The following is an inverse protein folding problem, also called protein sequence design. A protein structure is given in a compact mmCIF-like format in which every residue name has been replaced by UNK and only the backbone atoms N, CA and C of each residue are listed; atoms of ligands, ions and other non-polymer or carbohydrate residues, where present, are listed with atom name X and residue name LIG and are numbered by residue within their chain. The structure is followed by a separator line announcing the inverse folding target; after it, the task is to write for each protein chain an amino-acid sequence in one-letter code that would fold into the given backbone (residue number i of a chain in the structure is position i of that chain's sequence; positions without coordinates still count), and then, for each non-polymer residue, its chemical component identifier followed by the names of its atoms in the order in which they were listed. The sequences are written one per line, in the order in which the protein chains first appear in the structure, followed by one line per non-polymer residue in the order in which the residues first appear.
data_IF_611393035139
#
_entry.id   IF_611393035139
#
_cell.length_a   1.000
_cell.length_b   1.000
_cell.length_c   1.000
_cell.angle_alpha   90.00
_cell.angle_beta   90.00
_cell.angle_gamma   90.00
#
_symmetry.space_group_name_H-M   'P 1'
#
loop_
_entity.id
_entity.type
_entity.pdbx_description
1 polymer ?
#
# COMPACT_ATOMS: atom_id res chain seq x y z
N UNK A 1 -12.58 -30.67 31.81
CA UNK A 1 -13.34 -29.23 31.45
C UNK A 1 -12.55 -28.09 30.76
N UNK A 2 -11.95 -27.61 31.85
CA UNK A 2 -11.07 -26.73 32.25
C UNK A 2 -9.49 -27.24 30.80
N UNK A 3 -8.62 -27.47 30.68
CA UNK A 3 -8.05 -28.16 30.17
C UNK A 3 -8.43 -27.43 28.31
N UNK A 4 -9.50 -28.22 28.04
CA UNK A 4 -10.21 -28.07 26.77
C UNK A 4 -10.34 -26.46 26.05
N UNK A 5 -10.39 -25.77 27.20
CA UNK A 5 -11.16 -24.22 27.23
C UNK A 5 -9.28 -23.78 27.40
N UNK A 6 -8.67 -24.02 27.48
CA UNK A 6 -7.02 -23.29 27.49
C UNK A 6 -6.18 -23.71 26.22
N UNK A 7 -6.71 -25.00 25.81
CA UNK A 7 -6.44 -25.41 24.74
C UNK A 7 -7.34 -24.43 23.02
N UNK A 8 -8.47 -24.83 23.62
CA UNK A 8 -9.38 -23.75 22.74
C UNK A 8 -8.99 -21.99 22.39
N UNK A 9 -8.48 -21.67 23.98
CA UNK A 9 -7.89 -20.30 23.71
C UNK A 9 -6.46 -19.70 23.32
N UNK A 10 -5.58 -21.14 23.21
CA UNK A 10 -4.14 -20.89 22.51
C UNK A 10 -4.27 -21.19 21.28
N UNK A 11 -5.30 -21.64 20.72
CA UNK A 11 -5.44 -22.18 19.35
C UNK A 11 -6.33 -20.83 18.69
N UNK A 12 -6.91 -19.79 19.57
CA UNK A 12 -7.65 -18.71 19.03
C UNK A 12 -6.52 -17.43 19.12
N UNK A 13 -5.43 -17.70 20.42
CA UNK A 13 -4.33 -16.60 20.01
C UNK A 13 -2.83 -17.37 19.08
N UNK A 14 -2.89 -18.21 18.58
CA UNK A 14 -2.11 -18.50 17.51
C UNK A 14 -2.78 -17.81 16.32
N UNK A 15 -4.24 -18.29 15.88
CA UNK A 15 -4.56 -17.44 15.29
C UNK A 15 -4.52 -16.10 15.00
N UNK A 16 -4.94 -15.29 16.00
CA UNK A 16 -4.23 -14.19 16.33
C UNK A 16 -3.06 -13.45 15.92
N UNK A 17 -1.91 -14.14 16.26
CA UNK A 17 -0.84 -14.44 15.71
C UNK A 17 -0.58 -14.02 14.33
N UNK A 18 -0.98 -14.91 13.79
CA UNK A 18 -1.02 -15.26 12.48
C UNK A 18 -1.53 -14.03 11.22
N UNK A 19 -2.89 -13.59 11.63
CA UNK A 19 -3.88 -12.79 11.42
C UNK A 19 -3.05 -11.39 11.72
N UNK A 20 -2.65 -11.38 12.91
CA UNK A 20 -1.51 -9.80 12.71
C UNK A 20 -0.22 -10.18 12.17
N UNK A 21 0.24 -11.47 11.61
CA UNK A 21 1.47 -11.54 11.11
C UNK A 21 2.79 -11.41 11.92
N UNK A 22 2.61 -11.93 13.17
CA UNK A 22 3.43 -11.40 14.39
C UNK A 22 4.21 -12.11 13.84
N UNK A 23 5.89 -11.53 14.25
CA UNK A 23 7.30 -12.45 13.71
C UNK A 23 7.33 -13.30 14.84
N UNK A 24 8.02 -14.61 14.66
CA UNK A 24 8.27 -16.00 15.17
C UNK A 24 9.05 -15.42 16.43
N UNK A 25 9.85 -14.71 16.35
CA UNK A 25 10.35 -14.38 18.01
C UNK A 25 9.99 -13.61 18.98
N UNK A 26 9.08 -12.52 18.32
CA UNK A 26 7.96 -12.73 19.54
C UNK A 26 6.58 -13.72 20.12
N UNK A 27 6.89 -14.19 19.14
CA UNK A 27 6.06 -15.86 19.46
C UNK A 27 6.37 -16.67 20.39
N UNK A 28 7.55 -16.90 20.16
CA UNK A 28 9.04 -17.62 20.92
C UNK A 28 8.30 -17.10 22.36
N UNK A 29 8.28 -16.30 22.94
CA UNK A 29 8.14 -15.46 24.31
C UNK A 29 7.22 -16.36 25.13
N UNK A 30 6.04 -16.82 24.12
CA UNK A 30 4.78 -17.47 24.40
C UNK A 30 5.03 -19.34 24.23
N UNK A 31 6.16 -19.76 24.04
CA UNK A 31 6.45 -21.31 23.64
C UNK A 31 5.95 -22.04 24.98
N UNK A 32 5.72 -22.03 26.09
CA UNK A 32 5.45 -22.52 27.21
C UNK A 32 3.49 -22.40 27.46
N UNK A 33 2.67 -21.60 26.55
CA UNK A 33 1.09 -21.37 26.46
C UNK A 33 1.17 -22.46 25.23
N UNK A 34 1.78 -22.16 23.79
CA UNK A 34 1.68 -22.95 22.77
C UNK A 34 2.19 -24.25 22.86
N UNK A 35 2.89 -24.69 23.91
CA UNK A 35 2.71 -26.57 23.99
C UNK A 35 1.59 -26.76 25.13
N UNK A 36 0.73 -25.91 25.57
CA UNK A 36 -0.34 -26.27 26.23
C UNK A 36 -1.43 -27.06 24.95
N UNK A 37 -1.39 -26.37 23.72
CA UNK A 37 -1.94 -26.96 22.87
C UNK A 37 -2.07 -28.56 22.97
N UNK A 38 -1.04 -29.28 23.09
CA UNK A 38 -0.72 -30.58 23.06
C UNK A 38 -1.01 -31.36 24.47
N UNK A 39 -0.77 -30.78 25.20
CA UNK A 39 -0.35 -31.29 26.71
C UNK A 39 -1.74 -32.08 27.20
N UNK A 40 -1.43 -32.81 28.07
CA UNK A 40 -2.26 -33.72 28.77
C UNK A 40 -2.59 -33.42 30.32
N UNK A 41 -3.53 -33.46 30.90
CA UNK A 41 -4.18 -32.98 32.15
C UNK A 41 -3.20 -33.17 33.48
N UNK A 42 -2.74 -34.28 33.46
CA UNK A 42 -1.31 -35.02 34.15
C UNK A 42 -0.07 -34.26 34.03
N UNK A 43 -0.09 -33.79 33.24
CA UNK A 43 1.24 -32.64 32.63
C UNK A 43 0.96 -31.14 32.63
N UNK A 44 0.05 -31.16 33.29
CA UNK A 44 -0.35 -29.32 33.64
C UNK A 44 -0.51 -29.13 34.77
N UNK A 45 -1.18 -30.24 35.02
CA UNK A 45 -1.33 -30.20 36.90
C UNK A 45 0.27 -30.34 37.85
N UNK A 46 1.14 -30.93 36.99
CA UNK A 46 2.20 -30.99 38.14
C UNK A 46 3.15 -29.89 37.80
N UNK A 47 3.11 -29.00 36.82
CA UNK A 47 3.56 -27.77 36.31
C UNK A 47 3.36 -26.45 36.58
N UNK A 48 2.04 -26.35 37.42
CA UNK A 48 1.86 -24.92 37.99
C UNK A 48 1.56 -23.91 37.04
N UNK A 49 0.94 -24.16 35.86
CA UNK A 49 0.24 -23.87 34.72
C UNK A 49 -0.70 -23.11 34.78
N UNK A 50 -1.33 -23.28 36.15
CA UNK A 50 -2.16 -22.52 36.54
C UNK A 50 -2.16 -21.75 38.16
N UNK A 51 -1.10 -21.27 37.93
CA UNK A 51 -0.87 -20.05 39.17
C UNK A 51 -1.04 -18.90 38.86
N UNK A 52 -1.43 -18.19 39.60
CA UNK A 52 -1.84 -16.73 39.68
C UNK A 52 -0.76 -15.80 38.40
N UNK A 53 0.24 -16.14 38.96
CA UNK A 53 1.62 -15.38 38.11
C UNK A 53 1.29 -16.04 36.28
N UNK A 54 0.78 -17.22 35.93
CA UNK A 54 0.79 -17.34 34.28
C UNK A 54 -0.29 -16.42 34.25
N UNK A 55 -1.81 -16.71 34.98
CA UNK A 55 -2.94 -15.55 34.41
C UNK A 55 -2.72 -14.60 34.23
N UNK A 56 -1.97 -13.61 35.15
CA UNK A 56 -1.42 -11.80 35.18
C UNK A 56 -0.32 -11.92 34.41
N UNK A 57 0.42 -13.06 33.79
CA UNK A 57 0.96 -12.58 32.70
C UNK A 57 0.22 -12.77 31.19
N UNK A 58 -0.92 -13.48 31.31
CA UNK A 58 -1.92 -13.90 30.00
C UNK A 58 -2.80 -12.40 30.00
N UNK A 59 -3.09 -12.41 31.15
CA UNK A 59 -3.69 -10.92 30.58
C UNK A 59 -3.05 -9.54 30.35
N UNK A 60 -1.62 -9.40 31.04
CA UNK A 60 -0.99 -8.53 30.33
C UNK A 60 -0.16 -8.35 28.74
N UNK A 61 -0.39 -9.45 28.81
CA UNK A 61 -0.34 -10.15 27.01
C UNK A 61 -1.92 -9.92 26.07
N UNK A 62 -2.69 -10.25 26.65
CA UNK A 62 -4.12 -9.68 25.58
C UNK A 62 -4.17 -8.41 25.94
N UNK A 63 -3.93 -7.56 27.09
CA UNK A 63 -3.42 -6.25 26.81
C UNK A 63 -2.53 -5.40 25.73
N UNK A 64 -1.40 -5.97 25.82
CA UNK A 64 -0.30 -5.86 24.70
C UNK A 64 -0.88 -5.65 23.09
N UNK A 65 -1.74 -7.05 22.92
CA UNK A 65 -2.84 -7.72 21.96
C UNK A 65 -3.42 -7.00 21.52
N UNK A 66 -4.30 -6.34 22.21
CA UNK A 66 -5.26 -5.47 21.85
C UNK A 66 -4.54 -3.72 21.41
N UNK A 67 -3.59 -3.47 22.16
CA UNK A 67 -2.73 -2.10 21.49
C UNK A 67 -2.31 -2.57 20.49
N UNK A 68 -1.32 -3.63 20.11
CA UNK A 68 -1.28 -4.03 18.84
C UNK A 68 -1.84 -4.59 17.88
N UNK A 69 -2.71 -5.21 18.17
CA UNK A 69 -4.01 -5.00 17.15
C UNK A 69 -5.11 -3.91 16.48
N UNK A 70 -5.25 -3.19 17.47
CA UNK A 70 -5.49 -1.48 16.96
C UNK A 70 -4.29 -1.23 15.97
N UNK A 71 -3.01 -0.69 16.09
CA UNK A 71 -2.16 0.01 15.68
C UNK A 71 -2.04 -0.93 14.24
N UNK A 72 -1.94 -2.01 14.14
CA UNK A 72 -2.00 -2.99 13.24
C UNK A 72 -3.26 -2.66 12.37
N UNK A 73 -4.46 -2.60 12.82
CA UNK A 73 -5.39 -1.95 11.97
C UNK A 73 -5.52 -0.96 11.45
N UNK A 74 -4.84 0.07 12.50
CA UNK A 74 -4.80 1.42 11.39
C UNK A 74 -3.52 1.71 10.22
N UNK A 75 -2.26 0.66 10.75
CA UNK A 75 -1.49 0.47 9.51
C UNK A 75 -2.49 -0.23 8.16
N UNK A 76 -2.62 -1.01 8.21
CA UNK A 76 -3.81 -1.83 7.23
C UNK A 76 -4.60 -0.92 6.36
N UNK A 77 -5.27 0.26 7.35
CA UNK A 77 -6.05 1.03 6.64
C UNK A 77 -5.48 2.45 5.81
N UNK A 78 -4.47 2.64 6.37
CA UNK A 78 -3.50 3.37 5.64
C UNK A 78 -2.73 2.76 4.26
N UNK A 79 -2.49 1.54 4.22
CA UNK A 79 -2.20 0.71 3.54
C UNK A 79 -3.09 0.58 2.02
N UNK A 80 -4.69 0.47 2.77
CA UNK A 80 -5.56 0.40 1.28
C UNK A 80 -5.91 1.40 1.20
N UNK A 81 -5.84 2.59 1.71
CA UNK A 81 -5.79 4.27 1.12
C UNK A 81 -4.66 4.25 0.12
N UNK A 82 -3.31 4.50 0.60
CA UNK A 82 -2.61 4.13 -0.52
C UNK A 82 -2.67 3.47 -1.74
N UNK A 83 -2.92 2.26 -1.52
CA UNK A 83 -3.18 1.39 -2.59
C UNK A 83 -4.06 2.09 -3.86
N UNK A 84 -5.56 2.88 -3.05
CA UNK A 84 -6.43 3.50 -4.00
C UNK A 84 -5.90 4.34 -4.68
N UNK A 85 -4.98 5.26 -3.88
CA UNK A 85 -4.48 6.69 -4.45
C UNK A 85 -3.36 6.32 -5.47
N UNK A 86 -2.74 5.20 -5.61
CA UNK A 86 -1.96 4.74 -6.85
C UNK A 86 -2.71 4.37 -7.75
N UNK A 87 -3.74 3.86 -7.83
CA UNK A 87 -5.00 3.74 -9.12
C UNK A 87 -4.98 4.96 -9.42
N UNK A 88 -4.99 5.46 -8.54
CA UNK A 88 -5.96 6.89 -9.02
C UNK A 88 -5.21 7.67 -10.07
N UNK A 89 -4.09 7.81 -9.56
CA UNK A 89 -2.65 8.47 -10.64
C UNK A 89 -2.78 7.78 -11.49
N UNK A 90 -2.29 6.26 -11.74
CA UNK A 90 -2.59 5.41 -12.31
C UNK A 90 -3.26 5.42 -13.29
N UNK A 91 -4.39 6.19 -13.58
CA UNK A 91 -5.32 6.55 -14.56
C UNK A 91 -5.58 7.58 -14.78
N UNK A 92 -4.40 8.86 -14.63
CA UNK A 92 -4.94 10.17 -14.39
C UNK A 92 -5.87 10.67 -13.40
N UNK A 93 -6.40 10.06 -12.91
CA UNK A 93 -7.72 11.15 -12.00
C UNK A 93 -6.39 11.97 -10.60
N UNK A 94 -7.20 13.37 -10.76
CA UNK A 94 -6.69 14.30 -9.31
C UNK A 94 -7.31 13.90 -8.54
N UNK A 95 -6.76 13.46 -7.27
CA UNK A 95 -7.58 13.10 -6.11
C UNK A 95 -6.68 14.24 -5.05
N UNK A 96 -7.60 14.81 -4.32
CA UNK A 96 -6.93 15.27 -3.65
C UNK A 96 -6.58 14.52 -2.30
N UNK A 97 -5.55 13.81 -2.47
CA UNK A 97 -5.01 12.76 -1.42
C UNK A 97 -4.52 13.45 -0.03
N UNK A 98 -3.94 14.44 0.05
CA UNK A 98 -3.99 15.09 1.85
C UNK A 98 -5.53 15.71 2.44
N UNK A 99 -6.23 15.90 1.48
CA UNK A 99 -7.87 16.13 2.44
C UNK A 99 -8.05 14.64 2.94
N UNK A 100 -8.40 13.93 1.40
CA UNK A 100 -8.27 12.09 1.80
C UNK A 100 -8.22 11.59 3.37
N UNK A 101 -6.59 11.82 3.43
CA UNK A 101 -5.62 11.21 4.45
C UNK A 101 -6.38 11.68 5.31
N UNK A 102 -6.75 13.30 5.47
CA UNK A 102 -7.20 13.77 6.98
C UNK A 102 -8.25 13.29 7.75
N UNK A 103 -9.14 13.13 6.82
CA UNK A 103 -10.42 12.91 6.71
C UNK A 103 -10.59 11.18 7.43
N UNK A 104 -9.40 10.57 6.53
CA UNK A 104 -9.00 8.87 7.19
C UNK A 104 -8.55 9.12 9.06
N UNK A 105 -7.83 9.78 8.91
CA UNK A 105 -7.02 10.25 10.32
C UNK A 105 -8.02 10.70 11.45
N UNK A 106 -8.98 11.46 11.02
CA UNK A 106 -9.82 11.52 12.15
C UNK A 106 -11.22 11.07 12.16
N UNK A 107 -11.34 10.15 11.11
CA UNK A 107 -12.13 8.95 10.99
C UNK A 107 -11.57 8.06 12.64
N UNK A 108 -10.81 7.50 11.83
CA UNK A 108 -10.11 6.54 12.82
C UNK A 108 -9.46 6.69 14.51
N UNK A 109 -9.45 8.34 14.37
CA UNK A 109 -9.11 8.57 15.83
C UNK A 109 -10.37 8.97 16.72
N UNK A 110 -11.75 9.20 15.73
CA UNK A 110 -12.90 9.17 16.68
C UNK A 110 -13.53 8.09 17.40
N UNK A 111 -12.52 6.76 17.00
CA UNK A 111 -13.03 5.82 17.83
C UNK A 111 -14.82 4.76 17.49
N UNK A 112 -15.32 5.67 16.61
CA UNK A 112 -16.91 5.31 16.62
C UNK A 112 -17.13 4.63 14.92
N UNK A 113 -16.09 3.87 14.45
CA UNK A 113 -16.11 3.32 12.95
C UNK A 113 -15.57 1.78 13.72
N UNK A 114 -16.49 0.73 13.34
CA UNK A 114 -15.73 -0.76 13.27
C UNK A 114 -14.57 -0.85 11.99
N UNK A 115 -13.49 -0.76 12.12
CA UNK A 115 -12.21 -0.87 11.11
C UNK A 115 -12.34 -2.05 10.49
N UNK A 116 -12.88 -3.29 10.51
CA UNK A 116 -13.16 -4.80 10.23
C UNK A 116 -14.40 -3.94 8.70
N UNK A 117 -15.39 -3.18 9.03
CA UNK A 117 -16.58 -2.75 8.34
C UNK A 117 -15.76 -1.84 7.02
N UNK A 118 -14.77 -0.96 7.66
CA UNK A 118 -14.26 -0.01 6.93
C UNK A 118 -12.74 -0.77 6.05
N UNK A 119 -12.10 -1.48 6.47
CA UNK A 119 -11.54 -2.18 5.90
C UNK A 119 -11.94 -3.31 4.35
N UNK A 120 -13.17 -3.49 4.81
CA UNK A 120 -13.63 -3.95 3.66
C UNK A 120 -14.41 -3.21 2.68
N UNK A 121 -14.98 -2.13 3.03
CA UNK A 121 -15.19 -0.78 2.01
C UNK A 121 -14.42 -0.63 0.91
N UNK A 122 -13.01 -0.53 1.77
CA UNK A 122 -12.23 0.33 1.21
C UNK A 122 -11.15 -1.20 0.33
N UNK A 123 -11.69 -2.60 0.40
CA UNK A 123 -11.06 -3.43 -0.50
C UNK A 123 -12.85 -3.42 -1.70
N UNK A 124 -13.58 -3.20 -1.56
CA UNK A 124 -14.30 -2.81 -2.74
C UNK A 124 -13.73 -1.83 -3.20
N UNK A 125 -13.73 -0.54 -2.85
CA UNK A 125 -13.39 0.33 -3.91
C UNK A 125 -12.20 0.38 -4.21
N UNK A 126 -11.07 -0.52 -3.84
CA UNK A 126 -9.95 -0.95 -4.84
C UNK A 126 -10.15 -1.62 -5.80
N UNK A 127 -11.12 -2.73 -5.18
CA UNK A 127 -11.84 -3.45 -6.59
C UNK A 127 -12.46 -3.00 -7.77
N UNK A 128 -13.11 -2.06 -7.39
CA UNK A 128 -14.19 -1.28 -8.33
C UNK A 128 -13.09 -0.42 -8.98
N UNK A 129 -12.03 0.37 -8.44
CA UNK A 129 -10.84 1.39 -9.29
C UNK A 129 -10.17 0.62 -10.00
N UNK A 130 -9.66 -0.58 -9.80
CA UNK A 130 -9.12 -1.56 -10.70
C UNK A 130 -9.80 -2.12 -11.66
N UNK A 131 -10.99 -2.45 -11.24
CA UNK A 131 -11.83 -2.84 -12.61
C UNK A 131 -12.51 -1.35 -13.62
N UNK A 132 -12.10 -0.41 -13.16
CA UNK A 132 -12.45 0.80 -13.96
C UNK A 132 -11.32 1.71 -14.91
N UNK A 133 -9.74 0.87 -13.96
CA UNK A 133 -8.60 1.27 -14.57
C UNK A 133 -8.51 0.56 -15.73
N UNK A 134 -9.07 -0.82 -15.52
CA UNK A 134 -8.75 -1.73 -16.77
C UNK A 134 -9.48 -1.69 -18.15
N UNK A 135 -10.66 -1.55 -17.33
CA UNK A 135 -11.76 -1.08 -18.58
C UNK A 135 -10.88 0.27 -19.26
N UNK A 136 -10.67 1.60 -18.90
CA UNK A 136 -10.08 2.57 -19.80
C UNK A 136 -8.20 1.96 -20.11
N UNK A 137 -8.01 1.05 -20.24
CA UNK A 137 -6.41 0.60 -20.65
C UNK A 137 -5.98 1.31 -22.19
N UNK A 138 -7.24 0.53 -23.07
CA UNK A 138 -7.02 0.60 -24.22
C UNK A 138 -7.09 2.34 -24.91
N UNK A 139 -7.80 3.50 -23.37
CA UNK A 139 -7.90 4.98 -23.97
C UNK A 139 -6.55 5.37 -23.68
N UNK A 140 -6.30 4.89 -22.55
CA UNK A 140 -5.35 5.66 -21.97
C UNK A 140 -3.74 5.34 -22.88
N UNK A 141 -3.49 4.28 -23.24
CA UNK A 141 -2.44 3.74 -24.53
C UNK A 141 -2.64 4.81 -25.51
N UNK A 142 -3.70 4.82 -25.82
CA UNK A 142 -3.94 5.73 -27.25
C UNK A 142 -3.50 6.98 -27.17
N UNK A 143 -3.93 7.83 -26.00
CA UNK A 143 -3.60 8.93 -25.08
C UNK A 143 -1.92 8.84 -25.40
N UNK A 144 -1.79 8.38 -25.04
CA UNK A 144 -0.28 8.19 -24.29
C UNK A 144 0.54 7.99 -26.00
N UNK A 145 0.10 7.40 -26.69
CA UNK A 145 1.00 7.16 -28.38
C UNK A 145 1.07 8.45 -28.78
N UNK A 146 -0.60 9.57 -28.93
CA UNK A 146 -0.78 10.64 -29.97
C UNK A 146 0.16 11.34 -28.90
N UNK A 147 0.50 11.94 -27.51
CA UNK A 147 1.37 12.44 -26.79
C UNK A 147 2.92 12.68 -27.32
N UNK A 148 3.07 11.37 -27.35
CA UNK A 148 4.44 11.08 -27.87
C UNK A 148 4.68 11.85 -29.60
N UNK A 149 3.65 11.00 -30.30
CA UNK A 149 3.21 11.84 -32.19
C UNK A 149 3.41 13.52 -31.47
N UNK A 150 2.76 13.69 -31.07
CA UNK A 150 2.86 15.43 -31.03
C UNK A 150 4.24 15.75 -30.10
N UNK A 151 4.67 15.56 -29.14
CA UNK A 151 6.30 15.79 -29.15
C UNK A 151 7.20 15.57 -30.38
N UNK A 152 7.10 14.19 -31.03
CA UNK A 152 8.14 13.98 -32.06
C UNK A 152 7.80 14.84 -33.36
N UNK A 153 6.39 15.36 -33.34
CA UNK A 153 6.13 16.05 -35.09
C UNK A 153 6.70 17.34 -34.13
N UNK A 154 6.37 17.97 -33.37
CA UNK A 154 6.71 19.64 -32.54
C UNK A 154 8.31 19.41 -32.67
N UNK A 155 9.23 18.05 -32.57
CA UNK A 155 10.48 18.28 -32.71
C UNK A 155 10.81 18.05 -34.25
N UNK A 156 10.55 17.33 -35.05
CA UNK A 156 11.01 17.45 -36.76
C UNK A 156 10.18 19.06 -36.66
N UNK A 157 9.63 19.91 -36.64
CA UNK A 157 9.08 20.96 -37.20
C UNK A 157 10.42 22.05 -36.67
N UNK A 158 10.75 22.10 -35.26
CA UNK A 158 11.90 22.32 -34.88
C UNK A 158 13.56 22.09 -35.67
N UNK A 159 13.38 21.12 -35.86
CA UNK A 159 14.60 20.47 -36.82
C UNK A 159 14.03 21.29 -38.32
N UNK A 160 13.15 20.93 -38.97
CA UNK A 160 13.01 21.42 -40.11
C UNK A 160 13.47 22.82 -40.22
N UNK A 161 12.82 23.72 -39.56
CA UNK A 161 12.92 25.49 -39.33
C UNK A 161 14.54 25.57 -39.19
N UNK A 162 15.06 25.19 -38.52
CA UNK A 162 16.77 25.09 -38.18
C UNK A 162 17.22 25.17 -39.44
N UNK A 163 17.33 23.61 -40.43
CA UNK A 163 17.29 23.56 -41.55
C UNK A 163 17.18 24.22 -42.63
N UNK A 164 16.26 24.92 -42.35
CA UNK A 164 15.90 26.46 -43.31
C UNK A 164 16.66 27.34 -43.17
N UNK A 165 17.01 27.76 -41.91
CA UNK A 165 18.12 28.92 -41.54
C UNK A 165 19.24 28.43 -42.10
N UNK A 166 20.11 27.46 -41.70
CA UNK A 166 21.39 27.05 -42.37
C UNK A 166 21.87 26.87 -43.76
N UNK A 167 20.50 26.33 -44.34
CA UNK A 167 20.60 26.52 -46.08
C UNK A 167 20.35 28.21 -46.40
N UNK A 168 19.74 28.88 -45.69
CA UNK A 168 20.06 30.56 -45.96
C UNK A 168 20.70 31.12 -45.58
N UNK A 169 21.83 30.96 -44.29
CA UNK A 169 22.96 31.50 -43.91
C UNK A 169 24.02 30.99 -45.37
N UNK A 170 24.09 29.83 -45.10
CA UNK A 170 24.75 29.45 -46.60
C UNK A 170 24.78 30.01 -47.95
N UNK A 171 23.82 30.16 -48.52
CA UNK A 171 23.27 30.84 -49.49
C UNK A 171 23.65 32.37 -49.75
N UNK A 172 23.45 32.71 -48.52
CA UNK A 172 23.89 34.62 -48.16
C UNK A 172 25.01 34.47 -48.08
N UNK A 173 25.71 33.83 -47.56
CA UNK A 173 27.15 34.13 -47.24
C UNK A 173 27.97 33.79 -48.36
N UNK A 174 28.03 32.51 -49.58
CA UNK A 174 28.01 32.42 -51.13
C UNK A 174 27.81 33.73 -51.79
N UNK A 175 26.36 34.15 -51.86
CA UNK A 175 26.10 35.48 -52.33
C UNK A 175 27.32 36.32 -52.08
N UNK A 176 27.60 36.75 -51.14
CA UNK A 176 28.41 37.45 -50.70
C UNK A 176 29.72 37.50 -51.55
N UNK A 177 30.25 36.16 -50.85
CA UNK A 177 31.42 35.74 -51.56
C UNK A 177 31.75 36.11 -52.52
N UNK A 178 31.17 35.71 -53.89
CA UNK A 178 30.86 36.03 -55.28
C UNK A 178 30.75 37.08 -55.46
N UNK A 179 30.06 38.71 -54.47
CA UNK A 179 30.20 39.69 -55.15
C UNK A 179 31.68 40.36 -54.29
N UNK A 180 31.99 39.41 -53.25
CA UNK A 180 33.70 40.03 -52.67
C UNK A 180 34.04 39.87 -53.86
N UNK A 181 34.04 38.59 -54.24
CA UNK A 181 35.50 37.93 -55.34
C UNK A 181 35.58 39.13 -56.56
N UNK A 182 33.93 39.38 -57.12
CA UNK A 182 33.35 40.23 -58.34
C UNK A 182 33.94 41.90 -58.30
N UNK A 183 34.36 42.23 -57.59
CA UNK A 183 35.26 43.55 -57.54
C UNK A 183 36.70 44.22 -57.14
#
# INVERSE_FOLDING_TARGET
MALQKVQELTKFLVELWDLMEMPIDEQKAFSHVTRLISASVDEVSIRGCLSADVIKQVEVEVQRLNVLKASKMKELVFKRHNELEEIYKGVHMDVDSEAARKILTNRIESGNIDMSELLQSMDDQIRMAKEQALSRRDILDRVEKWKFAAEEEKWLDEYEKENKKQLFCLISDCIYEFNAFGS
#
